data_IF_015974364556
#
_entry.id   IF_015974364556
#
_cell.length_a   1.000
_cell.length_b   1.000
_cell.length_c   1.000
_cell.angle_alpha   90.00
_cell.angle_beta   90.00
_cell.angle_gamma   90.00
#
_symmetry.space_group_name_H-M   'P 1'
#
loop_
_entity.id
_entity.type
_entity.pdbx_description
1 polymer ?
#
# COMPACT_ATOMS: atom_id res chain seq x y z
N UNK A 1 14.33 -3.42 -2.22
CA UNK A 1 13.29 -2.14 -2.35
C UNK A 1 11.92 -2.82 -3.41
N UNK A 2 12.73 -3.42 -3.91
CA UNK A 2 11.98 -3.85 -5.44
C UNK A 2 9.62 -4.60 -5.12
N UNK A 3 10.61 -5.08 -3.67
CA UNK A 3 9.50 -5.80 -3.19
C UNK A 3 7.91 -5.32 -2.94
N UNK A 4 8.03 -3.49 -2.99
CA UNK A 4 6.91 -3.28 -2.39
C UNK A 4 6.07 -2.89 -4.01
N UNK A 5 6.12 -3.36 -5.17
CA UNK A 5 5.34 -4.06 -5.96
C UNK A 5 4.97 -5.22 -5.65
N UNK A 6 5.23 -6.16 -5.48
CA UNK A 6 4.55 -7.56 -5.41
C UNK A 6 3.01 -7.88 -5.20
N UNK A 7 2.76 -7.14 -4.32
CA UNK A 7 1.58 -7.24 -4.55
C UNK A 7 0.61 -7.07 -5.76
N UNK A 8 1.15 -5.74 -6.65
CA UNK A 8 0.59 -5.46 -7.92
C UNK A 8 0.63 -6.59 -9.17
N UNK A 9 1.45 -7.53 -8.64
CA UNK A 9 1.52 -8.78 -9.48
C UNK A 9 0.09 -9.86 -9.90
N UNK A 10 -0.74 -9.10 -8.73
CA UNK A 10 -2.34 -9.52 -8.54
C UNK A 10 -3.17 -9.22 -9.69
N UNK A 11 -2.63 -7.84 -10.46
CA UNK A 11 -3.61 -7.57 -11.52
C UNK A 11 -3.64 -7.87 -12.98
N UNK A 12 -2.38 -8.44 -13.44
CA UNK A 12 -2.15 -9.15 -14.96
C UNK A 12 -2.91 -10.40 -14.59
N UNK A 13 -3.29 -10.96 -13.43
CA UNK A 13 -3.99 -12.81 -13.06
C UNK A 13 -5.68 -11.86 -13.17
N UNK A 14 -5.91 -10.53 -12.66
CA UNK A 14 -7.25 -10.20 -12.33
C UNK A 14 -7.98 -8.83 -13.21
N UNK A 15 -7.55 -8.32 -13.91
CA UNK A 15 -7.35 -7.08 -14.65
C UNK A 15 -8.94 -7.09 -14.93
N UNK A 16 -9.51 -7.77 -15.94
CA UNK A 16 -10.81 -8.05 -16.22
C UNK A 16 -11.77 -7.63 -15.62
N UNK A 17 -11.75 -8.05 -14.13
CA UNK A 17 -12.81 -8.45 -13.04
C UNK A 17 -12.44 -6.94 -12.06
N UNK A 18 -11.62 -5.84 -12.12
CA UNK A 18 -11.73 -5.04 -11.60
C UNK A 18 -12.77 -3.87 -11.94
N UNK A 19 -12.90 -3.39 -10.97
CA UNK A 19 -14.23 -2.31 -10.38
C UNK A 19 -13.31 -1.33 -10.47
N UNK A 20 -14.40 -0.18 -11.36
CA UNK A 20 -13.29 1.40 -10.71
C UNK A 20 -13.14 1.44 -9.72
N UNK A 21 -13.69 1.17 -8.43
CA UNK A 21 -12.68 1.29 -7.47
C UNK A 21 -11.92 0.75 -7.00
N UNK A 22 -11.77 -0.94 -7.60
CA UNK A 22 -10.27 -1.19 -7.20
C UNK A 22 -9.00 -1.04 -8.21
N UNK A 23 -9.75 -0.39 -9.42
CA UNK A 23 -8.56 0.78 -10.05
C UNK A 23 -8.70 1.54 -9.37
N UNK A 24 -8.85 2.34 -9.02
CA UNK A 24 -8.72 3.46 -8.50
C UNK A 24 -7.29 3.45 -7.21
N UNK A 25 -8.03 2.50 -6.72
CA UNK A 25 -7.09 1.70 -5.21
C UNK A 25 -5.93 1.14 -5.78
N UNK A 26 -6.07 0.68 -6.78
CA UNK A 26 -4.56 0.23 -7.57
C UNK A 26 -3.86 1.05 -7.84
N UNK A 27 -4.45 2.23 -8.39
CA UNK A 27 -3.57 3.27 -8.92
C UNK A 27 -2.72 3.84 -7.53
N UNK A 28 -3.68 4.15 -6.36
CA UNK A 28 -3.43 4.75 -5.40
C UNK A 28 -2.44 4.18 -4.42
N UNK A 29 -2.18 2.66 -4.93
CA UNK A 29 -0.94 1.60 -3.98
C UNK A 29 -0.22 2.16 -5.09
N UNK A 30 -0.24 2.33 -6.79
CA UNK A 30 1.25 2.45 -7.64
C UNK A 30 1.95 3.17 -7.24
N UNK A 31 0.74 4.65 -6.37
CA UNK A 31 1.47 6.17 -6.51
C UNK A 31 2.74 6.17 -5.03
N UNK A 32 2.24 5.26 -4.47
CA UNK A 32 2.72 4.48 -2.87
C UNK A 32 4.06 4.13 -2.81
N UNK A 33 3.51 2.94 -4.04
CA UNK A 33 5.03 2.27 -4.48
C UNK A 33 5.94 3.30 -4.99
N UNK A 34 6.16 3.22 -6.24
CA UNK A 34 6.83 4.64 -6.53
C UNK A 34 7.24 5.67 -5.51
N UNK A 35 6.81 6.45 -5.06
CA UNK A 35 7.22 7.14 -4.06
C UNK A 35 7.74 6.45 -2.69
N UNK A 36 7.71 5.38 -2.45
CA UNK A 36 8.63 4.54 -1.53
C UNK A 36 10.13 4.53 -2.20
N UNK A 37 9.53 3.93 -3.02
CA UNK A 37 10.70 3.62 -4.22
C UNK A 37 11.83 3.98 -4.59
N UNK A 38 11.45 5.52 -4.39
CA UNK A 38 12.06 6.89 -4.95
C UNK A 38 12.69 7.30 -3.77
N UNK A 39 12.81 7.50 -3.00
CA UNK A 39 12.20 8.41 -1.96
C UNK A 39 13.32 8.10 -0.92
N UNK A 40 12.63 6.39 -0.11
CA UNK A 40 13.18 5.72 0.91
C UNK A 40 14.78 4.82 0.40
N UNK A 41 15.76 5.36 1.08
CA UNK A 41 17.21 4.87 0.87
C UNK A 41 17.72 4.73 2.25
N UNK A 42 17.21 4.22 2.90
CA UNK A 42 17.75 4.25 4.68
C UNK A 42 17.57 2.64 4.66
N UNK A 43 18.72 1.74 5.26
CA UNK A 43 18.28 0.56 6.04
C UNK A 43 16.98 0.46 6.92
N UNK A 44 16.10 0.25 6.51
CA UNK A 44 14.66 -0.19 6.62
C UNK A 44 15.32 -0.98 8.31
N UNK A 45 14.90 -0.71 9.85
CA UNK A 45 14.70 -1.42 10.96
C UNK A 45 13.75 -2.34 10.68
N UNK A 46 14.17 -3.70 10.80
CA UNK A 46 13.15 -4.58 10.16
C UNK A 46 11.66 -4.30 10.80
N UNK A 47 11.22 -3.65 11.77
CA UNK A 47 9.97 -2.79 11.86
C UNK A 47 9.56 -1.90 11.32
N UNK A 48 10.43 -0.91 10.93
CA UNK A 48 9.93 0.14 9.45
C UNK A 48 10.09 -0.37 8.68
N UNK A 49 10.51 -1.44 7.94
CA UNK A 49 10.09 -2.19 7.24
C UNK A 49 8.79 -2.68 6.75
N UNK A 50 8.15 -3.52 7.91
CA UNK A 50 7.20 -3.62 8.33
C UNK A 50 5.87 -3.44 8.26
N UNK A 51 5.94 -1.82 8.64
CA UNK A 51 5.37 -0.49 8.61
C UNK A 51 5.32 -0.02 7.20
N UNK A 52 6.33 0.22 6.64
CA UNK A 52 6.41 0.52 4.95
C UNK A 52 5.98 -0.37 3.88
N UNK A 53 6.29 -1.59 4.35
CA UNK A 53 5.91 -2.59 3.01
C UNK A 53 4.64 -3.33 3.48
N UNK A 54 5.13 -3.82 4.51
CA UNK A 54 4.15 -5.34 5.51
C UNK A 54 2.45 -4.21 5.05
N UNK A 55 2.26 -3.13 6.23
CA UNK A 55 0.94 -2.90 6.38
C UNK A 55 0.37 -2.20 4.76
N UNK A 56 0.96 -1.76 3.91
CA UNK A 56 0.62 -0.94 2.74
C UNK A 56 0.24 -2.38 1.44
N UNK A 57 1.17 -3.16 1.92
CA UNK A 57 0.59 -4.68 0.69
C UNK A 57 -1.17 -5.08 1.58
N UNK A 58 -0.74 -5.70 2.76
CA UNK A 58 -2.20 -6.15 3.45
C UNK A 58 -3.04 -5.34 3.50
N UNK A 59 -3.00 -3.50 2.93
CA UNK A 59 -4.20 -2.92 3.11
C UNK A 59 -4.53 -2.75 1.38
N UNK A 60 -3.65 -3.33 0.21
CA UNK A 60 -3.84 -3.68 -1.35
C UNK A 60 -4.82 -4.64 -1.35
N UNK A 61 -4.49 -5.76 -0.42
CA UNK A 61 -4.96 -7.17 -0.73
C UNK A 61 -6.11 -7.49 0.33
N UNK A 62 -6.03 -6.67 1.21
CA UNK A 62 -7.74 -6.91 1.68
C UNK A 62 -8.51 -6.09 0.92
N UNK A 63 -8.33 -4.84 -0.02
CA UNK A 63 -9.01 -4.37 -0.67
C UNK A 63 -10.01 -5.02 -1.61
N UNK A 64 -8.93 -5.51 -2.56
CA UNK A 64 -9.09 -6.22 -3.27
C UNK A 64 -10.16 -7.53 -2.79
N UNK A 65 -9.37 -8.36 -2.24
CA UNK A 65 -10.49 -9.41 -1.83
C UNK A 65 -10.90 -9.46 -0.20
N UNK A 66 -11.74 -8.65 0.52
CA UNK A 66 -12.57 -8.31 1.27
C UNK A 66 -12.80 -9.34 2.19
N UNK A 67 -13.31 -10.44 1.20
CA UNK A 67 -13.55 -11.87 1.70
C UNK A 67 -12.75 -12.93 2.48
N UNK A 68 -11.16 -12.60 2.31
CA UNK A 68 -9.90 -12.91 2.98
C UNK A 68 -10.63 -12.76 4.46
N UNK A 69 -11.44 -11.45 4.88
CA UNK A 69 -11.90 -11.65 6.23
C UNK A 69 -13.44 -11.64 6.57
N UNK A 70 -13.30 -13.01 6.91
CA UNK A 70 -15.25 -13.18 7.03
C UNK A 70 -15.95 -12.52 8.36
N UNK A 71 -15.05 -12.14 9.22
CA UNK A 71 -15.65 -11.79 10.45
C UNK A 71 -16.33 -10.63 10.03
N UNK A 72 -15.85 -9.27 9.63
CA UNK A 72 -16.23 -7.93 9.10
C UNK A 72 -16.83 -7.75 7.77
N UNK A 73 -17.51 -6.86 7.29
CA UNK A 73 -18.74 -6.53 6.43
C UNK A 73 -17.38 -6.07 5.49
N UNK A 74 -17.65 -6.49 4.16
CA UNK A 74 -16.37 -6.14 3.46
C UNK A 74 -16.41 -4.45 3.13
N UNK A 75 -17.60 -3.93 3.36
CA UNK A 75 -17.20 -1.89 3.18
C UNK A 75 -15.98 -1.94 4.54
N UNK A 76 -16.30 -2.37 5.44
CA UNK A 76 -15.05 -2.24 6.84
C UNK A 76 -14.13 -2.78 6.30
N UNK A 77 -13.65 -3.75 5.56
CA UNK A 77 -12.58 -4.24 5.59
C UNK A 77 -11.86 -2.73 4.38
N UNK A 78 -12.79 -2.79 2.96
CA UNK A 78 -12.03 -1.66 2.34
C UNK A 78 -11.70 -0.46 3.27
N UNK A 79 -12.78 -0.02 4.12
CA UNK A 79 -12.61 1.23 4.73
C UNK A 79 -11.39 1.47 5.74
N UNK A 80 -10.86 0.30 6.29
CA UNK A 80 -9.64 0.02 6.65
C UNK A 80 -8.69 0.05 5.83
N UNK A 81 -8.89 -0.22 4.93
CA UNK A 81 -7.47 -0.79 3.96
C UNK A 81 -7.02 0.99 3.49
N UNK A 82 -7.93 1.84 2.93
CA UNK A 82 -8.15 2.81 2.71
C UNK A 82 -7.92 3.45 3.70
N UNK A 83 -7.79 4.11 5.17
CA UNK A 83 -7.51 4.21 6.06
C UNK A 83 -5.62 4.15 6.50
N UNK A 84 -5.71 2.39 6.30
CA UNK A 84 -4.32 2.05 6.86
C UNK A 84 -3.04 2.70 5.20
N UNK A 85 -3.33 2.51 3.91
CA UNK A 85 -2.69 2.56 3.14
C UNK A 85 -2.67 4.55 3.37
N UNK A 86 -3.38 5.20 3.44
CA UNK A 86 -3.91 6.58 3.68
C UNK A 86 -2.58 7.47 4.78
N UNK A 87 -2.62 6.48 5.93
CA UNK A 87 -1.80 6.95 6.63
C UNK A 87 -0.29 6.20 6.77
N UNK A 88 0.30 5.15 5.90
CA UNK A 88 1.23 4.32 5.37
C UNK A 88 1.96 6.07 4.69
N UNK A 89 0.94 6.27 3.73
CA UNK A 89 1.25 7.49 2.89
C UNK A 89 1.53 8.55 3.18
N UNK A 90 0.70 9.33 4.40
CA UNK A 90 0.57 9.94 4.91
C UNK A 90 2.58 10.39 5.73
N UNK A 91 3.19 9.31 6.73
CA UNK A 91 3.79 9.04 7.03
C UNK A 91 5.21 8.64 6.44
N UNK A 92 5.01 8.51 4.97
CA UNK A 92 6.01 8.42 4.16
C UNK A 92 5.88 9.94 3.53
N UNK A 93 5.16 10.37 3.25
CA UNK A 93 4.98 12.07 2.93
C UNK A 93 5.88 12.72 4.22
N UNK A 94 5.62 12.72 5.33
CA UNK A 94 6.04 13.38 6.61
C UNK A 94 7.26 13.27 6.19
N UNK A 95 7.87 11.69 6.34
CA UNK A 95 9.76 11.43 6.58
C UNK A 95 10.01 12.13 5.63
N UNK A 96 9.66 12.40 4.28
CA UNK A 96 10.21 12.85 2.80
C UNK A 96 10.47 14.79 3.34
N UNK A 97 9.44 15.16 4.10
CA UNK A 97 9.05 16.79 4.51
C UNK A 97 9.88 16.95 5.20
N UNK A 98 10.10 16.06 7.09
CA UNK A 98 11.45 16.66 7.76
C UNK A 98 12.67 16.02 7.67
N UNK A 99 12.79 15.15 6.87
CA UNK A 99 14.07 14.21 6.93
C UNK A 99 14.83 14.87 5.64
N UNK A 100 14.08 15.58 4.62
CA UNK A 100 14.42 16.48 3.57
C UNK A 100 15.28 15.24 2.66
N UNK A 101 15.07 14.47 2.31
CA UNK A 101 16.33 13.26 1.28
C UNK A 101 17.69 13.68 1.71
N UNK A 102 17.74 13.09 3.01
CA UNK A 102 19.52 13.40 3.27
C UNK A 102 20.20 13.39 1.99
N UNK A 103 20.87 13.72 0.94
CA UNK A 103 21.95 13.57 0.01
C UNK A 103 22.74 13.44 0.80
#
# INVERSE_FOLDING_TARGET
>A
MIWVFLPLMIVPFRWKSFDISQWRFTVYYLLYAISFMQFYHAPLSPYLGSFYLGIPAICYVSFLFPNLQNYYPESAVRMLSIMGLSMAFAALLYSLLINGTWR
#
